data_IF_837646849082
#
_entry.id   IF_837646849082
#
_cell.length_a   1.000
_cell.length_b   1.000
_cell.length_c   1.000
_cell.angle_alpha   90.00
_cell.angle_beta   90.00
_cell.angle_gamma   90.00
#
_symmetry.space_group_name_H-M   'P 1'
#
loop_
_entity.id
_entity.type
_entity.pdbx_description
1 polymer ?
#
# COMPACT_ATOMS: atom_id res chain seq x y z
N UNK A 1 53.70 27.27 39.92
CA UNK A 1 53.21 26.66 38.72
C UNK A 1 52.01 26.63 38.49
N UNK A 2 52.20 26.47 37.07
CA UNK A 2 51.31 27.49 36.14
C UNK A 2 49.54 27.54 36.00
N UNK A 3 49.03 28.15 35.98
CA UNK A 3 47.35 28.02 35.87
C UNK A 3 47.25 28.09 34.40
N UNK A 4 48.33 28.64 33.11
CA UNK A 4 47.51 28.19 31.73
C UNK A 4 47.82 27.07 31.73
N UNK A 5 48.64 25.93 32.02
CA UNK A 5 48.06 24.73 32.08
C UNK A 5 47.12 24.10 31.92
N UNK A 6 46.16 24.49 32.97
CA UNK A 6 44.52 23.85 33.19
C UNK A 6 43.41 24.45 32.60
N UNK A 7 43.79 25.80 32.09
CA UNK A 7 43.22 26.15 31.43
C UNK A 7 42.82 26.03 30.06
N UNK A 8 43.90 25.32 29.43
CA UNK A 8 44.19 24.90 28.03
C UNK A 8 43.62 23.37 28.56
N UNK A 9 43.34 22.75 29.06
CA UNK A 9 42.66 21.43 29.83
C UNK A 9 40.83 21.83 29.60
N UNK A 10 40.27 22.57 30.59
CA UNK A 10 39.08 23.06 30.35
C UNK A 10 38.46 23.19 29.37
N UNK A 11 39.65 24.53 27.82
CA UNK A 11 38.93 24.62 26.76
C UNK A 11 39.23 23.42 25.90
N UNK A 12 39.92 22.00 26.14
CA UNK A 12 39.85 20.90 25.09
C UNK A 12 38.79 20.05 25.52
N UNK A 13 38.56 20.41 27.06
CA UNK A 13 37.28 19.75 27.37
C UNK A 13 35.97 20.15 27.16
N UNK A 14 35.73 21.46 27.13
CA UNK A 14 35.13 22.60 26.59
C UNK A 14 34.23 22.00 25.00
N UNK A 15 35.98 22.49 24.23
CA UNK A 15 36.01 22.01 22.75
C UNK A 15 34.76 20.51 22.38
N UNK A 16 35.62 19.28 23.38
CA UNK A 16 35.23 18.10 23.39
C UNK A 16 33.53 18.23 23.71
N UNK A 17 33.28 18.75 24.39
CA UNK A 17 31.56 18.27 25.03
C UNK A 17 30.87 19.78 23.83
N UNK A 18 31.50 20.57 23.02
CA UNK A 18 30.03 21.18 22.56
C UNK A 18 30.57 21.39 21.11
N UNK A 19 31.72 20.82 20.86
CA UNK A 19 32.15 20.81 19.18
C UNK A 19 31.54 19.79 18.59
N UNK A 20 31.60 18.17 19.45
CA UNK A 20 30.83 16.85 19.50
C UNK A 20 30.16 16.65 18.75
N UNK A 21 29.07 16.91 19.70
CA UNK A 21 27.38 17.31 19.99
C UNK A 21 27.44 18.19 18.58
N UNK A 22 27.58 19.41 18.35
CA UNK A 22 27.17 20.41 17.22
C UNK A 22 27.46 19.83 15.82
N UNK A 23 29.15 19.24 16.03
CA UNK A 23 29.33 18.00 14.62
C UNK A 23 28.52 16.94 14.36
N UNK A 24 27.96 16.21 15.15
CA UNK A 24 27.41 15.44 14.98
C UNK A 24 25.77 15.88 14.86
N UNK A 25 25.34 16.83 15.13
CA UNK A 25 24.09 17.18 14.79
C UNK A 25 23.87 17.76 13.15
N UNK A 26 25.16 18.61 12.89
CA UNK A 26 25.42 18.71 11.26
C UNK A 26 25.34 17.31 10.84
N UNK A 27 26.51 16.59 11.02
CA UNK A 27 26.53 15.19 10.62
C UNK A 27 25.21 14.34 9.90
N UNK A 28 24.84 14.29 11.14
CA UNK A 28 23.05 13.85 10.85
C UNK A 28 22.41 14.58 10.15
N UNK A 29 21.94 16.11 10.40
CA UNK A 29 21.45 17.03 9.58
C UNK A 29 21.25 17.08 8.34
N UNK A 30 22.79 16.80 8.11
CA UNK A 30 23.33 16.63 6.35
C UNK A 30 23.29 15.79 5.96
N UNK A 31 23.38 14.56 6.16
CA UNK A 31 23.53 12.74 5.96
C UNK A 31 22.03 12.22 6.01
N UNK A 32 20.85 12.86 6.88
CA UNK A 32 19.97 12.27 7.01
C UNK A 32 18.57 13.27 6.13
N UNK A 33 19.16 13.32 4.61
CA UNK A 33 18.43 13.61 3.47
C UNK A 33 18.13 12.02 2.73
N UNK A 34 17.38 10.97 3.98
CA UNK A 34 16.73 10.15 3.66
C UNK A 34 15.79 10.36 2.45
N UNK A 35 16.14 9.95 1.24
CA UNK A 35 15.03 9.90 -0.06
C UNK A 35 14.32 8.81 0.39
N UNK A 36 13.09 8.91 0.80
CA UNK A 36 11.87 7.88 0.59
C UNK A 36 12.67 7.01 -0.67
N UNK A 37 12.46 5.73 -0.45
CA UNK A 37 12.27 4.94 -1.74
C UNK A 37 10.79 5.11 -2.41
N UNK A 38 10.67 5.46 -3.37
CA UNK A 38 9.13 5.57 -4.01
C UNK A 38 9.08 4.43 -5.08
N UNK A 39 7.89 3.93 -4.86
CA UNK A 39 7.51 3.04 -5.54
C UNK A 39 7.61 3.33 -7.24
N UNK A 40 8.26 2.04 -7.80
CA UNK A 40 8.12 2.45 -9.29
C UNK A 40 6.19 2.68 -9.68
N UNK A 41 5.65 2.76 -10.71
CA UNK A 41 4.43 3.28 -11.54
C UNK A 41 4.78 1.88 -12.43
N UNK A 42 3.75 1.06 -12.72
CA UNK A 42 3.38 -0.39 -13.27
C UNK A 42 2.28 0.06 -14.64
N UNK A 43 2.90 -0.66 -15.77
CA UNK A 43 1.84 -0.03 -16.37
C UNK A 43 2.58 0.51 -18.17
N UNK A 44 1.74 1.13 -18.99
CA UNK A 44 1.73 1.51 -19.77
C UNK A 44 1.65 2.85 -20.12
N UNK A 45 2.58 3.79 -20.21
CA UNK A 45 2.82 5.43 -20.00
C UNK A 45 1.61 5.99 -21.06
N UNK A 46 1.07 6.47 -20.88
CA UNK A 46 0.61 7.61 -21.18
C UNK A 46 1.01 8.82 -21.50
N UNK A 47 1.43 9.32 -23.03
CA UNK A 47 2.51 10.49 -23.18
C UNK A 47 1.50 11.28 -23.53
N UNK A 48 -0.10 11.13 -23.28
CA UNK A 48 -1.01 12.45 -24.01
C UNK A 48 -1.60 13.15 -22.76
N UNK A 49 -1.63 12.28 -21.15
CA UNK A 49 -2.16 12.84 -19.90
C UNK A 49 -1.74 14.02 -19.53
N UNK A 50 -1.61 14.45 -18.35
CA UNK A 50 -1.26 15.61 -17.34
C UNK A 50 -0.39 14.71 -16.96
N UNK A 51 -0.97 13.04 -16.85
CA UNK A 51 -0.30 12.00 -15.84
C UNK A 51 0.27 11.01 -16.51
N UNK A 52 1.49 11.01 -17.15
CA UNK A 52 1.85 10.00 -18.06
C UNK A 52 1.46 8.33 -17.53
N UNK A 53 1.31 8.38 -15.79
CA UNK A 53 1.38 6.99 -15.49
C UNK A 53 0.13 6.18 -15.90
N UNK A 54 0.12 5.09 -16.03
CA UNK A 54 -0.89 4.02 -16.15
C UNK A 54 -1.73 4.46 -14.91
N UNK A 55 -3.11 4.68 -15.42
CA UNK A 55 -4.17 4.57 -14.15
C UNK A 55 -4.91 3.21 -14.71
N UNK A 56 -5.92 2.96 -13.41
CA UNK A 56 -6.74 1.95 -13.62
C UNK A 56 -8.19 2.67 -14.26
N UNK A 57 -8.38 1.83 -15.12
CA UNK A 57 -9.83 2.33 -16.05
C UNK A 57 -10.90 1.81 -14.73
N UNK A 58 -12.15 2.68 -15.26
CA UNK A 58 -13.47 3.06 -13.99
C UNK A 58 -13.92 1.11 -14.25
N UNK A 59 -14.74 1.07 -13.06
CA UNK A 59 -15.23 -0.19 -12.83
C UNK A 59 -16.34 -0.06 -12.38
N UNK A 60 -17.27 -1.03 -12.06
CA UNK A 60 -18.45 -0.91 -11.25
C UNK A 60 -19.17 -2.15 -11.33
N UNK A 61 -19.00 -3.00 -10.46
CA UNK A 61 -19.28 -4.14 -9.87
C UNK A 61 -19.91 -4.59 -8.17
N UNK A 62 -20.52 -5.51 -8.30
CA UNK A 62 -21.24 -5.92 -6.82
C UNK A 62 -20.32 -6.28 -5.66
N UNK A 63 -20.31 -5.80 -4.90
CA UNK A 63 -19.86 -6.24 -3.84
C UNK A 63 -20.45 -7.49 -3.15
N UNK A 64 -19.82 -7.78 -2.13
CA UNK A 64 -20.34 -9.27 -1.42
C UNK A 64 -22.09 -9.36 -0.79
N UNK A 65 -22.34 -8.08 -1.05
CA UNK A 65 -23.83 -7.05 0.14
C UNK A 65 -24.60 -7.08 -1.35
N UNK A 66 -23.94 -6.80 -2.45
CA UNK A 66 -24.85 -6.12 -3.51
C UNK A 66 -24.70 -4.36 -3.78
N UNK A 67 -24.06 -4.23 -2.75
CA UNK A 67 -24.10 -2.86 -3.43
C UNK A 67 -22.81 -2.50 -4.09
N UNK A 68 -22.68 -1.43 -5.82
CA UNK A 68 -21.74 -1.44 -6.55
C UNK A 68 -20.41 -0.52 -6.06
N UNK A 69 -19.39 -1.24 -6.08
CA UNK A 69 -18.21 -0.66 -5.40
C UNK A 69 -17.46 0.16 -7.00
N UNK A 70 -17.23 1.35 -7.10
CA UNK A 70 -16.14 1.64 -8.33
C UNK A 70 -14.92 2.15 -7.74
N UNK A 71 -14.38 2.75 -9.04
CA UNK A 71 -12.87 3.05 -8.74
C UNK A 71 -12.86 4.35 -8.03
N UNK A 72 -14.10 4.95 -8.20
CA UNK A 72 -13.49 6.18 -7.49
C UNK A 72 -14.08 5.87 -6.08
N UNK A 73 -14.54 5.23 -5.17
CA UNK A 73 -14.87 4.86 -3.69
C UNK A 73 -13.43 4.35 -3.54
N UNK A 74 -12.63 3.90 -4.22
CA UNK A 74 -11.42 3.86 -3.28
C UNK A 74 -10.15 4.85 -3.44
N UNK A 75 -10.65 5.86 -4.13
CA UNK A 75 -9.60 7.09 -4.22
C UNK A 75 -9.20 7.32 -2.87
N UNK A 76 -8.57 8.32 -2.95
CA UNK A 76 -7.11 8.15 -1.48
C UNK A 76 -7.29 7.41 -0.71
N UNK A 77 -7.04 6.04 -1.22
CA UNK A 77 -7.12 4.43 -0.30
C UNK A 77 -5.61 4.04 -1.17
N UNK A 78 -4.79 3.61 -0.17
CA UNK A 78 -4.44 2.45 -0.50
C UNK A 78 -4.53 1.11 -0.69
N UNK A 79 -4.97 0.37 -1.80
CA UNK A 79 -5.40 -0.73 -1.82
C UNK A 79 -4.23 -2.11 -2.98
N UNK A 80 -5.12 -3.04 -2.09
CA UNK A 80 -4.75 -4.28 -2.86
C UNK A 80 -5.76 -5.18 -3.76
N UNK A 81 -5.51 -5.49 -5.05
CA UNK A 81 -6.32 -6.07 -5.60
C UNK A 81 -6.22 -7.65 -6.06
N UNK A 82 -7.11 -8.48 -5.76
CA UNK A 82 -6.62 -9.76 -5.93
C UNK A 82 -7.61 -10.46 -6.71
N UNK A 83 -7.34 -11.30 -7.32
CA UNK A 83 -7.99 -12.38 -8.44
C UNK A 83 -7.94 -13.64 -8.32
N UNK A 84 -8.81 -14.19 -7.38
CA UNK A 84 -8.69 -15.73 -7.17
C UNK A 84 -10.79 -15.68 -7.11
N UNK A 85 -10.86 -17.16 -7.44
CA UNK A 85 -12.22 -18.15 -6.78
C UNK A 85 -12.37 -18.08 -5.17
N UNK A 86 -13.37 -18.35 -4.87
CA UNK A 86 -13.46 -18.97 -3.19
C UNK A 86 -13.61 -20.47 -4.06
N UNK A 87 -13.30 -21.29 -5.33
CA UNK A 87 -13.46 -22.12 -4.86
C UNK A 87 -11.80 -22.67 -5.77
N UNK A 88 -10.52 -21.80 -5.59
CA UNK A 88 -9.65 -22.20 -5.73
C UNK A 88 -8.88 -23.31 -4.79
N UNK A 89 -8.13 -23.97 -5.93
CA UNK A 89 -7.56 -25.06 -4.59
C UNK A 89 -6.69 -24.74 -3.61
N UNK A 90 -6.10 -23.04 -3.77
CA UNK A 90 -5.11 -22.80 -3.07
C UNK A 90 -5.92 -21.43 -2.14
N UNK A 91 -6.78 -21.36 -2.14
CA UNK A 91 -7.40 -20.50 -1.41
C UNK A 91 -7.63 -20.51 0.01
N UNK A 92 -7.20 -21.65 0.91
CA UNK A 92 -6.81 -21.26 2.25
C UNK A 92 -5.42 -20.22 2.77
N UNK A 93 -4.37 -20.66 1.76
CA UNK A 93 -3.14 -20.07 1.58
C UNK A 93 -3.31 -18.18 1.09
N UNK A 94 -4.07 -18.31 0.23
CA UNK A 94 -4.66 -16.86 -0.56
C UNK A 94 -5.06 -16.36 0.78
N UNK A 95 -5.99 -16.97 1.48
CA UNK A 95 -7.33 -16.27 2.22
C UNK A 95 -6.17 -15.95 3.58
N UNK A 96 -4.90 -17.07 4.25
CA UNK A 96 -4.11 -16.31 5.23
C UNK A 96 -3.28 -14.84 4.88
N UNK A 97 -2.75 -14.88 3.59
CA UNK A 97 -1.94 -13.91 3.20
C UNK A 97 -2.72 -12.38 3.56
N UNK A 98 -4.32 -12.68 2.96
CA UNK A 98 -5.05 -11.20 3.10
C UNK A 98 -5.12 -11.06 4.35
N UNK A 99 -5.42 -11.93 5.68
CA UNK A 99 -5.24 -11.70 6.59
C UNK A 99 -4.57 -11.33 7.41
N UNK A 100 -3.44 -11.77 7.21
CA UNK A 100 -1.98 -10.93 7.77
C UNK A 100 -2.37 -9.54 7.31
N UNK A 101 -2.66 -9.14 6.16
CA UNK A 101 -2.96 -7.52 5.57
C UNK A 101 -4.20 -7.13 6.60
N UNK A 102 -5.07 -7.52 6.39
CA UNK A 102 -6.24 -7.09 7.06
C UNK A 102 -5.80 -6.90 8.98
N UNK A 103 -5.46 -8.10 9.15
CA UNK A 103 -4.84 -7.66 10.47
C UNK A 103 -4.13 -6.56 10.74
N UNK A 104 -2.68 -6.69 10.38
CA UNK A 104 -2.16 -5.78 9.92
C UNK A 104 -2.11 -4.37 10.15
N UNK A 105 -2.99 -4.08 9.15
CA UNK A 105 -4.01 -2.57 8.91
C UNK A 105 -5.53 -2.45 9.30
N UNK A 106 -6.00 -3.23 10.50
CA UNK A 106 -7.07 -2.95 10.73
C UNK A 106 -7.85 -2.33 11.17
N UNK A 107 -6.91 -1.00 11.78
CA UNK A 107 -6.96 0.72 12.20
C UNK A 107 -6.78 1.36 11.14
N UNK A 108 -6.17 1.13 10.29
CA UNK A 108 -6.06 2.30 9.01
C UNK A 108 -7.40 2.50 7.87
N UNK A 109 -8.02 3.08 8.37
CA UNK A 109 -9.16 3.66 7.40
C UNK A 109 -8.75 3.76 5.81
N UNK A 110 -7.54 4.50 5.47
CA UNK A 110 -7.07 4.22 4.08
C UNK A 110 -6.29 3.06 3.41
N UNK A 111 -6.93 2.06 3.94
CA UNK A 111 -6.52 0.70 3.51
C UNK A 111 -7.72 -0.64 3.17
N UNK A 112 -7.53 -1.31 1.79
CA UNK A 112 -8.53 -1.97 1.79
C UNK A 112 -7.95 -2.97 0.89
N UNK A 113 -8.91 -3.96 0.64
CA UNK A 113 -8.45 -5.09 0.06
C UNK A 113 -9.76 -5.27 -0.89
N UNK A 114 -9.57 -5.49 -2.42
CA UNK A 114 -10.55 -5.51 -3.32
C UNK A 114 -10.29 -7.07 -4.18
N UNK A 115 -11.26 -7.64 -3.78
CA UNK A 115 -11.45 -9.00 -4.86
C UNK A 115 -12.32 -9.18 -5.98
N UNK A 116 -11.56 -9.11 -6.99
CA UNK A 116 -12.35 -9.47 -8.35
C UNK A 116 -12.15 -11.56 -8.61
N UNK A 117 -13.47 -11.84 -8.59
CA UNK A 117 -13.55 -13.17 -8.84
C UNK A 117 -13.33 -13.49 -9.99
N UNK A 118 -12.29 -14.43 -9.98
CA UNK A 118 -12.17 -14.94 -11.94
C UNK A 118 -13.43 -16.34 -12.10
N UNK A 119 -14.05 -16.29 -11.42
CA UNK A 119 -14.84 -17.64 -11.38
C UNK A 119 -16.74 -16.45 -11.21
N UNK A 120 -17.34 -15.31 -11.87
CA UNK A 120 -18.08 -15.50 -11.41
C UNK A 120 -19.24 -16.28 -11.26
N UNK A 121 -19.49 -17.26 -12.04
CA UNK A 121 -20.60 -18.43 -12.42
C UNK A 121 -20.92 -18.81 -11.18
N UNK A 122 -19.81 -18.94 -10.16
CA UNK A 122 -20.05 -19.77 -9.13
C UNK A 122 -19.75 -19.48 -7.77
N UNK A 123 -19.27 -17.83 -7.81
CA UNK A 123 -18.89 -16.59 -6.31
C UNK A 123 -20.20 -15.93 -6.69
N UNK A 124 -21.35 -16.32 -5.97
CA UNK A 124 -22.66 -15.18 -6.03
C UNK A 124 -21.88 -14.64 -5.16
N UNK A 125 -23.05 -13.55 -4.50
CA UNK A 125 -22.39 -12.30 -3.99
C UNK A 125 -22.96 -12.88 -2.18
N UNK A 126 -23.52 -13.77 -1.94
CA UNK A 126 -24.16 -15.10 -1.24
C UNK A 126 -22.61 -16.15 -0.73
N UNK A 127 -21.99 -16.48 -1.46
CA UNK A 127 -21.00 -17.31 -1.49
C UNK A 127 -19.98 -16.53 -0.89
N UNK A 128 -20.06 -15.31 -1.63
CA UNK A 128 -18.75 -14.31 -1.12
C UNK A 128 -18.99 -13.93 0.09
N UNK A 129 -20.30 -13.70 0.55
CA UNK A 129 -20.61 -12.90 1.86
C UNK A 129 -20.21 -14.08 2.94
N UNK A 130 -20.16 -15.25 2.53
CA UNK A 130 -20.04 -16.49 3.62
C UNK A 130 -19.12 -16.78 3.66
N UNK A 131 -18.13 -16.52 2.54
CA UNK A 131 -16.56 -16.93 2.67
C UNK A 131 -15.91 -15.35 3.25
N UNK A 132 -16.12 -14.37 3.32
CA UNK A 132 -16.21 -13.10 3.99
C UNK A 132 -15.94 -13.44 5.55
N UNK A 133 -17.51 -13.88 5.81
CA UNK A 133 -18.06 -13.85 7.26
C UNK A 133 -17.26 -15.12 8.03
N UNK A 134 -17.20 -16.18 7.17
CA UNK A 134 -16.42 -17.51 7.63
C UNK A 134 -14.78 -16.94 8.45
N UNK A 135 -14.21 -16.23 7.23
CA UNK A 135 -12.88 -16.29 7.73
C UNK A 135 -12.21 -14.97 8.57
N UNK A 136 -13.39 -13.68 8.73
CA UNK A 136 -13.30 -12.61 9.34
C UNK A 136 -13.94 -13.01 10.77
N UNK A 137 -15.10 -13.75 10.86
CA UNK A 137 -15.50 -13.53 12.30
C UNK A 137 -14.47 -13.73 13.61
N UNK A 138 -13.32 -14.38 13.28
CA UNK A 138 -12.40 -14.62 14.77
C UNK A 138 -11.77 -13.88 15.04
N UNK A 139 -11.42 -12.67 14.27
CA UNK A 139 -10.17 -11.69 14.12
C UNK A 139 -11.22 -9.92 14.26
N UNK A 140 -12.00 -9.58 14.27
CA UNK A 140 -12.55 -8.13 14.81
C UNK A 140 -12.64 -7.69 13.40
N UNK A 141 -12.49 -7.95 12.20
CA UNK A 141 -11.88 -7.40 11.09
C UNK A 141 -13.30 -6.45 10.58
N UNK A 142 -12.58 -5.33 10.00
CA UNK A 142 -13.38 -4.27 9.76
C UNK A 142 -14.26 -4.20 8.04
N UNK A 143 -14.83 -3.83 7.22
CA UNK A 143 -15.10 -3.63 6.19
C UNK A 143 -14.25 -3.19 5.39
N UNK A 144 -13.32 -3.43 5.54
CA UNK A 144 -11.93 -3.17 4.58
C UNK A 144 -11.86 -4.28 3.10
N UNK A 145 -12.03 -5.62 3.36
CA UNK A 145 -12.46 -6.74 2.56
C UNK A 145 -13.41 -6.72 1.44
N UNK A 146 -13.57 -6.04 0.25
CA UNK A 146 -14.52 -6.23 -0.14
C UNK A 146 -14.66 -7.65 -1.45
N UNK A 147 -15.55 -8.53 -1.79
CA UNK A 147 -15.46 -9.15 -2.57
C UNK A 147 -16.84 -8.74 -3.72
N UNK A 148 -15.71 -8.83 -5.02
CA UNK A 148 -16.83 -8.27 -6.78
C UNK A 148 -16.78 -9.43 -7.02
N UNK A 149 -18.16 -9.48 -7.48
CA UNK A 149 -19.01 -10.27 -8.56
C UNK A 149 -20.33 -9.65 -9.21
N UNK A 150 -20.16 -10.55 -10.79
CA UNK A 150 -21.06 -9.80 -11.43
C UNK A 150 -20.56 -10.81 -12.91
N UNK A 151 -21.04 -9.74 -14.10
CA UNK A 151 -20.90 -10.87 -15.46
C UNK A 151 -19.40 -11.04 -15.33
N UNK A 152 -19.07 -12.34 -15.83
CA UNK A 152 -17.88 -13.28 -15.99
C UNK A 152 -16.93 -12.65 -16.98
N UNK A 153 -17.83 -12.20 -18.06
CA UNK A 153 -16.78 -11.58 -19.65
C UNK A 153 -16.47 -10.33 -18.99
N UNK A 154 -17.62 -9.33 -18.09
CA UNK A 154 -16.72 -8.09 -17.91
C UNK A 154 -16.12 -8.05 -17.09
N UNK A 155 -15.80 -8.72 -16.10
CA UNK A 155 -15.01 -9.34 -14.80
C UNK A 155 -13.82 -9.81 -15.49
N UNK A 156 -13.53 -10.45 -16.75
CA UNK A 156 -12.31 -11.13 -16.86
C UNK A 156 -11.66 -10.25 -18.01
N UNK A 157 -12.61 -9.44 -18.53
CA UNK A 157 -12.23 -8.22 -19.35
C UNK A 157 -11.49 -7.13 -18.42
N UNK A 158 -11.96 -6.49 -17.78
CA UNK A 158 -11.49 -5.75 -16.48
C UNK A 158 -10.26 -6.25 -15.86
N UNK A 159 -9.73 -7.52 -15.61
CA UNK A 159 -8.84 -8.49 -14.61
C UNK A 159 -7.62 -7.67 -15.60
N UNK A 160 -8.03 -8.34 -16.86
CA UNK A 160 -7.01 -8.46 -18.16
C UNK A 160 -6.44 -7.20 -18.52
N UNK A 161 -7.75 -6.17 -19.00
CA UNK A 161 -7.16 -5.17 -19.65
C UNK A 161 -7.11 -3.74 -17.98
N UNK A 162 -7.76 -3.83 -17.46
CA UNK A 162 -7.91 -2.54 -16.52
C UNK A 162 -6.62 -2.61 -15.07
N UNK A 163 -6.41 -4.14 -14.80
CA UNK A 163 -5.94 -4.58 -14.10
C UNK A 163 -4.45 -5.51 -14.10
N UNK A 164 -4.46 -5.45 -15.67
CA UNK A 164 -3.21 -5.95 -16.73
C UNK A 164 -2.40 -7.06 -16.29
N UNK A 165 -3.43 -7.74 -16.11
CA UNK A 165 -3.00 -9.74 -15.60
C UNK A 165 -3.90 -10.24 -16.54
N UNK A 166 -2.71 -10.82 -17.43
CA UNK A 166 -2.82 -12.08 -18.66
C UNK A 166 -3.10 -13.39 -18.33
N UNK A 167 -2.45 -13.70 -17.37
CA UNK A 167 -2.39 -15.40 -16.89
C UNK A 167 -3.22 -15.59 -15.20
N UNK A 168 -4.23 -15.80 -15.31
CA UNK A 168 -4.73 -16.48 -13.69
C UNK A 168 -4.82 -17.91 -13.76
N UNK A 169 -4.04 -19.10 -14.76
CA UNK A 169 -4.12 -20.04 -14.80
C UNK A 169 -3.83 -20.97 -13.42
N UNK A 170 -2.47 -20.08 -12.59
CA UNK A 170 -1.91 -21.28 -12.14
C UNK A 170 -1.76 -20.77 -10.59
N UNK A 171 -1.69 -19.71 -10.14
CA UNK A 171 -1.67 -18.51 -8.67
C UNK A 171 -2.04 -17.18 -8.84
N UNK A 172 -2.67 -16.95 -7.70
CA UNK A 172 -3.41 -15.61 -7.55
C UNK A 172 -2.61 -14.67 -7.83
N UNK A 173 -2.67 -13.58 -8.40
CA UNK A 173 -2.19 -12.30 -8.36
C UNK A 173 -2.70 -11.54 -7.68
N UNK A 174 -1.85 -10.38 -7.51
CA UNK A 174 -2.17 -9.23 -6.26
C UNK A 174 -1.31 -8.03 -7.10
N UNK A 175 -2.28 -7.04 -6.97
CA UNK A 175 -1.95 -5.29 -7.70
C UNK A 175 -2.02 -4.92 -6.82
N UNK A 176 -1.25 -4.11 -5.86
CA UNK A 176 -0.95 -2.73 -5.03
C UNK A 176 -1.61 -1.33 -5.81
N UNK A 177 -2.64 -0.99 -5.51
CA UNK A 177 -2.53 0.27 -6.35
C UNK A 177 -3.14 1.61 -5.25
N UNK A 178 -2.14 2.80 -5.85
CA UNK A 178 -1.72 3.23 -4.52
C UNK A 178 -3.48 4.73 -5.07
N UNK A 179 -3.33 5.49 -3.96
CA UNK A 179 -4.37 6.53 -3.47
C UNK A 179 -4.85 7.24 -4.94
N UNK A 180 -4.10 7.02 -5.95
CA UNK A 180 -4.94 7.87 -7.28
C UNK A 180 -5.04 6.99 -8.38
N UNK A 181 -5.06 5.55 -7.65
CA UNK A 181 -5.30 4.84 -8.88
C UNK A 181 -4.19 4.05 -9.98
N UNK A 182 -3.27 3.96 -9.19
CA UNK A 182 -2.02 4.20 -10.16
C UNK A 182 -1.85 2.32 -9.86
N UNK A 183 -1.19 1.28 -10.77
CA UNK A 183 -0.33 0.15 -10.17
C UNK A 183 0.90 0.32 -9.95
N UNK A 184 1.27 0.14 -8.38
CA UNK A 184 2.68 0.46 -8.00
C UNK A 184 3.22 -0.97 -7.40
N UNK A 185 2.95 -2.29 -7.95
CA UNK A 185 3.31 -3.41 -7.58
C UNK A 185 2.72 -4.63 -8.07
N UNK A 186 3.08 -5.85 -8.32
CA UNK A 186 2.56 -7.20 -8.65
C UNK A 186 3.54 -7.99 -7.81
N UNK A 187 2.41 -8.98 -7.57
CA UNK A 187 2.97 -9.95 -6.32
C UNK A 187 2.48 -11.70 -7.01
N UNK A 188 2.84 -12.39 -6.76
CA UNK A 188 2.13 -13.65 -6.87
C UNK A 188 2.06 -14.45 -5.09
N UNK A 189 1.29 -15.36 -5.22
CA UNK A 189 0.73 -16.25 -3.73
C UNK A 189 1.83 -16.95 -3.24
N UNK A 190 3.04 -16.43 -2.88
CA UNK A 190 4.59 -16.92 -2.03
C UNK A 190 4.58 -15.75 -0.90
N UNK A 191 4.77 -16.44 0.18
CA UNK A 191 5.41 -15.77 1.34
C UNK A 191 6.62 -14.55 1.29
N UNK A 192 7.39 -15.07 -0.05
CA UNK A 192 8.71 -13.82 -0.37
C UNK A 192 7.96 -12.87 -0.84
N UNK A 193 6.70 -12.62 -1.76
CA UNK A 193 5.90 -11.55 -2.24
C UNK A 193 5.23 -10.91 -1.43
N UNK A 194 4.71 -11.59 -0.31
CA UNK A 194 3.64 -10.63 0.55
C UNK A 194 5.04 -9.96 1.79
N UNK A 195 5.71 -10.79 2.53
CA UNK A 195 6.65 -10.46 3.46
C UNK A 195 7.71 -9.91 3.52
N UNK A 196 8.34 -10.02 2.11
CA UNK A 196 9.63 -9.43 1.59
C UNK A 196 10.76 -11.07 1.83
N UNK A 197 11.65 -11.35 1.07
CA UNK A 197 12.49 -12.28 1.21
C UNK A 197 13.71 -12.50 2.31
N UNK A 198 14.24 -13.03 2.94
CA UNK A 198 14.84 -13.08 4.05
C UNK A 198 15.94 -12.57 3.85
N UNK A 199 16.55 -11.37 4.26
CA UNK A 199 17.62 -10.77 4.16
C UNK A 199 17.60 -9.48 3.61
N UNK A 200 16.33 -8.81 3.99
CA UNK A 200 16.21 -6.94 3.88
C UNK A 200 16.21 -6.30 2.59
N UNK A 201 16.26 -7.15 1.57
CA UNK A 201 16.49 -6.57 -0.03
C UNK A 201 15.75 -6.36 -0.97
N UNK A 202 14.67 -7.38 -0.55
CA UNK A 202 13.62 -7.35 -0.77
C UNK A 202 12.06 -7.11 -0.84
N UNK A 203 11.72 -6.06 -1.33
CA UNK A 203 10.64 -5.21 -0.70
C UNK A 203 9.57 -6.18 -1.30
N UNK A 204 8.20 -6.70 0.19
CA UNK A 204 6.99 -7.42 -0.28
C UNK A 204 5.89 -6.65 -0.06
N UNK A 205 5.01 -7.42 -0.27
CA UNK A 205 3.48 -6.30 -0.69
C UNK A 205 3.17 -5.34 0.81
N UNK A 206 3.43 -6.11 2.30
CA UNK A 206 2.53 -5.14 3.09
C UNK A 206 4.37 -4.46 3.16
N UNK A 207 5.45 -4.52 3.20
CA UNK A 207 6.70 -3.17 3.25
C UNK A 207 6.04 -1.87 2.11
N UNK A 208 5.84 -2.19 0.86
CA UNK A 208 5.54 -1.39 -0.06
C UNK A 208 3.59 -0.95 0.29
N UNK A 209 2.85 -1.86 1.04
CA UNK A 209 1.67 -1.00 1.39
C UNK A 209 2.19 0.21 2.93
N UNK A 210 3.12 0.15 3.20
CA UNK A 210 3.80 1.00 4.46
C UNK A 210 4.05 2.15 3.51
N UNK A 211 4.98 2.41 2.43
CA UNK A 211 5.85 2.81 1.57
C UNK A 211 4.37 4.02 1.44
N UNK A 212 3.80 3.29 0.34
CA UNK A 212 2.54 4.33 -0.22
C UNK A 212 1.30 5.09 1.03
N UNK A 213 1.34 4.22 2.17
CA UNK A 213 0.52 5.01 3.33
C UNK A 213 1.59 6.00 3.64
N UNK A 214 2.39 6.15 4.10
CA UNK A 214 3.44 7.17 4.00
C UNK A 214 3.51 8.36 2.87
N UNK A 215 3.62 8.02 1.69
CA UNK A 215 3.53 8.82 0.66
C UNK A 215 2.14 9.82 0.35
N UNK A 216 0.36 9.01 1.17
CA UNK A 216 -0.76 9.21 1.58
C UNK A 216 -0.57 10.83 3.02
N UNK A 217 0.20 10.34 4.02
CA UNK A 217 0.25 10.90 4.92
C UNK A 217 1.08 12.31 4.90
N UNK A 218 1.87 12.13 4.10
CA UNK A 218 2.95 13.12 3.82
C UNK A 218 2.46 14.29 2.94
N UNK A 219 1.48 13.85 2.29
CA UNK A 219 0.50 14.59 0.93
C UNK A 219 -0.24 15.22 1.56
N UNK A 220 -0.87 14.51 2.86
CA UNK A 220 -2.22 15.30 3.24
C UNK A 220 -1.31 16.30 4.41
N UNK A 221 -0.29 16.15 4.97
CA UNK A 221 0.51 17.13 6.20
C UNK A 221 0.51 18.41 5.22
N UNK A 222 1.38 18.13 3.78
CA UNK A 222 1.68 18.98 3.31
C UNK A 222 0.49 19.74 3.14
N UNK A 223 -1.09 19.19 2.62
CA UNK A 223 -1.79 20.15 2.07
C UNK A 223 -2.56 21.05 3.32
N UNK A 224 -2.35 20.14 4.77
CA UNK A 224 -2.77 20.69 5.55
C UNK A 224 -1.66 22.09 6.42
N UNK A 225 -0.49 22.01 6.14
CA UNK A 225 0.35 22.99 6.00
C UNK A 225 -0.30 24.06 5.01
N UNK A 226 -0.57 24.08 3.67
CA UNK A 226 -0.76 24.68 2.34
C UNK A 226 -1.57 25.60 3.11
N UNK A 227 -2.91 24.83 3.60
CA UNK A 227 -3.88 25.72 4.00
C UNK A 227 -4.18 27.11 5.13
N UNK A 228 -3.38 26.50 5.92
CA UNK A 228 -2.86 27.00 7.35
C UNK A 228 -2.16 28.28 7.01
N UNK A 229 -1.13 27.95 5.77
CA UNK A 229 -0.38 29.33 5.47
C UNK A 229 -1.45 29.76 4.78
N UNK A 230 -2.25 29.42 3.89
CA UNK A 230 -3.28 30.20 2.81
C UNK A 230 -4.59 31.34 4.16
N UNK A 231 -4.47 30.70 4.95
CA UNK A 231 -5.44 30.84 6.16
C UNK A 231 -4.96 32.21 6.82
N UNK A 232 -3.49 32.51 7.28
CA UNK A 232 -2.73 33.08 8.61
C UNK A 232 -2.18 34.61 7.00
N UNK A 233 -2.56 34.43 5.87
CA UNK A 233 -2.67 35.73 5.54
C UNK A 233 -3.52 36.97 5.36
N UNK A 234 -3.18 38.06 5.89
CA UNK A 234 -3.98 38.55 6.20
C UNK A 234 -4.84 39.52 4.96
#
# INVERSE_FOLDING_TARGET
MSTRSKWKKYIGLAGMLFLFPLLWLVFFGVLSKHKFKTLSYLGPENTLAEDPHYRIPDFAFADENGNILTRDSLLGKVWVAACYSTSDEHIAQITERLLNINFKYRNEPDIAIVVFSTRCESDTPESAKAYIEQNTQYNGFSNKWKYLTGNQDAMQAYIRNGLLIQDLSNEAIFKLIDADGHIRGEYGNTEYHFLGGAGDSIPGMVQDIALLKKEIDIRRYNERKAKEAATTQP
#
